data_IF_478902554640
#
_entry.id   IF_478902554640
#
_cell.length_a   1.000
_cell.length_b   1.000
_cell.length_c   1.000
_cell.angle_alpha   90.00
_cell.angle_beta   90.00
_cell.angle_gamma   90.00
#
_symmetry.space_group_name_H-M   'P 1'
#
loop_
_entity.id
_entity.type
_entity.pdbx_description
1 polymer ?
#
# COMPACT_ATOMS: atom_id res chain seq x y z
N UNK A 1 -34.68 -22.72 29.38
CA UNK A 1 -33.93 -22.39 27.86
C UNK A 1 -33.79 -20.86 27.88
N UNK A 2 -33.10 -20.15 27.91
CA UNK A 2 -32.84 -19.00 27.61
C UNK A 2 -32.09 -18.55 26.14
N UNK A 3 -33.28 -18.12 24.91
CA UNK A 3 -32.56 -17.61 24.06
C UNK A 3 -32.13 -16.59 24.02
N UNK A 4 -30.35 -16.43 23.66
CA UNK A 4 -29.54 -15.22 23.31
C UNK A 4 -30.18 -14.88 21.85
N UNK A 5 -30.78 -13.37 22.02
CA UNK A 5 -31.28 -13.49 20.35
C UNK A 5 -29.47 -12.39 19.86
N UNK A 6 -28.98 -13.66 19.39
CA UNK A 6 -27.57 -13.39 18.45
C UNK A 6 -28.33 -12.20 17.73
N UNK A 7 -28.07 -11.02 17.52
CA UNK A 7 -27.96 -10.12 16.75
C UNK A 7 -26.27 -10.41 15.60
N UNK A 8 -26.80 -11.04 14.43
CA UNK A 8 -26.39 -11.42 13.62
C UNK A 8 -25.70 -9.66 13.07
N UNK A 9 -24.74 -8.90 13.93
CA UNK A 9 -23.91 -7.69 13.08
C UNK A 9 -23.60 -8.14 11.55
N UNK A 10 -24.40 -7.57 10.59
CA UNK A 10 -23.80 -8.05 9.13
C UNK A 10 -23.04 -6.93 8.96
N UNK A 11 -21.31 -6.62 8.95
CA UNK A 11 -20.40 -5.95 8.55
C UNK A 11 -20.76 -6.28 7.28
N UNK A 12 -20.86 -4.81 6.17
CA UNK A 12 -21.03 -5.01 4.58
C UNK A 12 -20.09 -5.18 3.87
N UNK A 13 -19.29 -6.53 4.17
CA UNK A 13 -18.33 -6.75 3.20
C UNK A 13 -18.24 -6.81 2.46
N UNK A 14 -17.81 -6.14 1.47
CA UNK A 14 -17.98 -6.46 -0.46
C UNK A 14 -16.81 -7.06 -0.51
N UNK A 15 -16.93 -7.72 -1.33
CA UNK A 15 -16.31 -9.00 -2.50
C UNK A 15 -16.67 -8.73 -3.45
N UNK A 16 -14.92 -8.51 -4.55
CA UNK A 16 -15.32 -8.63 -5.93
C UNK A 16 -14.61 -9.56 -6.47
N UNK A 17 -15.44 -10.22 -8.03
CA UNK A 17 -14.33 -11.23 -8.05
C UNK A 17 -13.32 -10.84 -9.25
N UNK A 18 -12.09 -11.04 -9.30
CA UNK A 18 -11.24 -10.44 -10.27
C UNK A 18 -10.35 -11.51 -11.07
N UNK A 19 -9.73 -11.43 -12.35
CA UNK A 19 -8.97 -12.01 -12.86
C UNK A 19 -7.70 -11.29 -13.26
N UNK A 20 -6.93 -12.30 -12.94
CA UNK A 20 -4.99 -11.96 -13.71
C UNK A 20 -5.15 -11.09 -14.57
N UNK A 21 -4.79 -10.17 -14.80
CA UNK A 21 -4.67 -9.85 -16.89
C UNK A 21 -3.11 -9.44 -17.18
N UNK A 22 -2.57 -8.78 -16.84
CA UNK A 22 -0.81 -8.51 -16.74
C UNK A 22 0.44 -8.42 -15.96
N UNK A 23 1.35 -9.09 -15.99
CA UNK A 23 2.28 -8.66 -15.28
C UNK A 23 3.64 -7.52 -15.47
N UNK A 24 4.01 -7.28 -14.81
CA UNK A 24 4.92 -6.19 -15.12
C UNK A 24 6.19 -6.65 -13.87
N UNK A 25 7.19 -7.23 -14.55
CA UNK A 25 8.52 -6.90 -13.67
C UNK A 25 9.78 -6.23 -13.97
N UNK A 26 10.34 -5.46 -12.83
CA UNK A 26 11.32 -4.26 -13.13
C UNK A 26 11.98 -4.03 -12.05
N UNK A 27 12.73 -3.42 -12.30
CA UNK A 27 13.57 -2.38 -11.50
C UNK A 27 13.75 -1.20 -11.26
N UNK A 28 13.45 -0.19 -10.24
CA UNK A 28 13.36 1.31 -9.87
C UNK A 28 15.04 1.77 -9.85
N UNK A 29 15.26 2.98 -10.37
CA UNK A 29 16.09 3.79 -10.58
C UNK A 29 17.11 4.43 -9.35
N UNK A 30 18.09 4.36 -9.40
CA UNK A 30 19.29 4.55 -7.76
C UNK A 30 18.52 6.52 -8.12
N UNK A 31 18.08 6.28 -6.85
CA UNK A 31 17.65 7.56 -6.16
C UNK A 31 16.02 7.82 -6.62
N UNK A 32 15.78 6.98 -7.17
CA UNK A 32 14.06 7.22 -7.34
C UNK A 32 13.60 7.05 -6.13
N UNK A 33 12.22 7.49 -6.01
CA UNK A 33 11.40 8.04 -4.64
C UNK A 33 10.25 6.15 -4.97
N UNK A 34 10.50 5.25 -3.98
CA UNK A 34 10.43 3.90 -4.12
C UNK A 34 9.06 4.13 -4.24
N UNK A 35 8.26 4.75 -3.33
CA UNK A 35 6.09 5.11 -3.58
C UNK A 35 5.93 5.81 -4.96
N UNK A 36 6.46 7.02 -5.28
CA UNK A 36 6.74 7.44 -6.90
C UNK A 36 6.48 6.95 -7.89
N UNK A 37 7.90 5.79 -7.77
CA UNK A 37 8.64 5.44 -8.77
C UNK A 37 7.63 4.27 -9.13
N UNK A 38 6.89 3.59 -8.33
CA UNK A 38 6.30 2.11 -8.62
C UNK A 38 4.42 3.04 -8.86
N UNK A 39 4.18 4.33 -8.52
CA UNK A 39 3.28 5.04 -8.47
C UNK A 39 3.15 5.24 -10.49
N UNK A 40 4.24 5.85 -10.63
CA UNK A 40 4.51 5.88 -11.86
C UNK A 40 4.27 4.77 -12.96
N UNK A 41 5.06 3.90 -12.70
CA UNK A 41 4.42 3.02 -13.70
C UNK A 41 3.49 2.45 -13.23
N UNK A 42 2.57 2.47 -12.54
CA UNK A 42 1.23 2.26 -12.19
C UNK A 42 0.35 3.07 -13.22
N UNK A 43 0.77 4.72 -13.57
CA UNK A 43 0.18 5.71 -14.89
C UNK A 43 0.37 5.61 -15.89
N UNK A 44 1.58 5.15 -15.95
CA UNK A 44 2.33 5.68 -17.40
C UNK A 44 1.42 4.13 -18.16
N UNK A 45 1.40 2.84 -17.38
CA UNK A 45 0.69 1.54 -18.10
C UNK A 45 -0.67 1.60 -18.07
N UNK A 46 -1.63 2.83 -17.51
CA UNK A 46 -3.24 2.52 -17.50
C UNK A 46 -3.49 1.35 -15.81
N UNK A 47 -2.81 1.24 -14.97
CA UNK A 47 -3.26 0.10 -14.40
C UNK A 47 -3.78 0.41 -13.10
N UNK A 48 -5.03 0.20 -13.18
CA UNK A 48 -6.08 0.97 -12.06
C UNK A 48 -6.59 -0.16 -11.12
N UNK A 49 -6.17 -1.68 -11.08
CA UNK A 49 -6.48 -2.36 -10.21
C UNK A 49 -5.62 -2.86 -10.49
N UNK A 50 -4.59 -3.47 -8.90
CA UNK A 50 -3.97 -4.49 -9.08
C UNK A 50 -3.28 -4.72 -7.26
N UNK A 51 -2.34 -5.45 -7.43
CA UNK A 51 -1.25 -5.89 -6.55
C UNK A 51 0.13 -5.56 -6.74
N UNK A 52 1.13 -5.33 -6.01
CA UNK A 52 2.08 -4.52 -6.39
C UNK A 52 2.90 -5.46 -5.16
N UNK A 53 4.52 -5.96 -5.13
CA UNK A 53 5.28 -6.32 -4.14
C UNK A 53 6.49 -5.99 -4.52
N UNK A 54 7.69 -5.27 -3.67
CA UNK A 54 9.02 -4.82 -3.90
C UNK A 54 10.13 -5.78 -3.19
N UNK A 55 11.00 -5.86 -3.44
CA UNK A 55 12.01 -6.19 -2.39
C UNK A 55 13.34 -5.36 -2.80
N UNK A 56 14.13 -5.17 -1.93
CA UNK A 56 15.45 -4.56 -2.48
C UNK A 56 16.28 -3.27 -1.52
N UNK A 57 16.50 -2.29 -1.56
CA UNK A 57 17.36 -1.26 -0.17
C UNK A 57 16.87 -0.21 -0.38
N UNK A 58 17.01 0.26 0.56
CA UNK A 58 16.64 2.03 0.32
C UNK A 58 18.08 2.54 1.43
N UNK A 59 18.30 4.34 0.85
CA UNK A 59 18.86 4.74 1.64
C UNK A 59 18.04 5.19 2.98
N UNK A 60 17.39 5.44 3.29
CA UNK A 60 16.09 6.32 4.00
C UNK A 60 15.04 5.79 3.79
N UNK A 61 14.25 6.00 4.40
CA UNK A 61 12.62 6.08 4.66
C UNK A 61 11.71 6.78 5.32
N UNK A 62 10.22 7.17 4.90
CA UNK A 62 9.52 7.78 6.14
C UNK A 62 8.28 6.67 5.90
N UNK A 63 7.76 6.47 7.08
CA UNK A 63 6.48 5.36 7.49
C UNK A 63 5.89 5.96 8.71
N UNK A 64 4.29 6.12 7.90
CA UNK A 64 3.62 6.61 9.00
C UNK A 64 2.80 5.82 9.76
N UNK A 65 2.23 6.04 10.80
CA UNK A 65 0.95 5.32 11.15
C UNK A 65 -0.28 6.36 11.50
N UNK A 66 -1.75 5.71 11.92
CA UNK A 66 -2.83 6.05 11.88
C UNK A 66 -3.24 5.88 13.23
N UNK A 67 -3.32 6.78 14.00
CA UNK A 67 -4.11 6.59 14.87
C UNK A 67 -5.41 7.07 15.30
N UNK A 68 -5.74 5.40 15.60
CA UNK A 68 -7.53 5.14 15.21
C UNK A 68 -8.48 5.72 15.88
N UNK A 69 -7.95 6.47 16.93
CA UNK A 69 -8.36 7.47 18.29
C UNK A 69 -9.00 8.50 17.60
N UNK A 70 -7.78 9.13 17.01
CA UNK A 70 -8.08 10.22 16.32
C UNK A 70 -8.00 10.96 14.70
N UNK A 71 -8.46 9.49 14.19
CA UNK A 71 -8.65 8.99 12.77
C UNK A 71 -7.97 10.20 11.77
N UNK A 72 -7.07 9.98 12.33
CA UNK A 72 -5.39 11.10 11.58
C UNK A 72 -4.06 10.40 12.01
N UNK A 73 -2.95 10.35 10.64
CA UNK A 73 -2.08 10.34 10.66
C UNK A 73 -1.24 11.27 11.81
N UNK A 74 -0.71 10.46 13.34
CA UNK A 74 -0.37 11.66 14.00
C UNK A 74 0.85 11.35 14.31
N UNK A 75 1.62 10.60 13.96
CA UNK A 75 3.27 10.54 13.78
C UNK A 75 3.60 9.67 12.54
N UNK A 76 5.19 10.20 12.43
CA UNK A 76 5.95 9.26 11.43
C UNK A 76 7.59 8.80 11.94
N UNK A 77 7.57 7.39 11.52
CA UNK A 77 8.82 6.98 11.74
C UNK A 77 9.68 7.55 10.66
N UNK A 78 10.70 8.82 10.55
CA UNK A 78 12.25 9.22 9.80
C UNK A 78 13.45 8.37 10.35
N UNK A 79 13.68 7.33 9.44
CA UNK A 79 15.29 6.40 9.06
C UNK A 79 15.62 7.00 8.51
N UNK A 80 16.95 8.07 8.56
CA UNK A 80 17.84 8.70 7.72
C UNK A 80 18.96 7.66 8.24
N UNK A 81 18.89 6.34 7.40
CA UNK A 81 19.50 5.14 7.11
C UNK A 81 19.51 4.02 5.62
N UNK A 82 20.65 3.43 5.77
CA UNK A 82 20.20 2.47 4.40
C UNK A 82 19.81 1.04 5.52
N UNK A 83 18.64 0.69 4.26
CA UNK A 83 17.73 -0.44 5.01
C UNK A 83 17.26 -1.32 3.85
N UNK A 84 17.35 -2.73 4.18
CA UNK A 84 16.64 -3.40 3.32
C UNK A 84 15.30 -3.65 3.09
N UNK A 85 14.53 -3.81 2.12
CA UNK A 85 13.33 -3.84 1.78
C UNK A 85 12.73 -5.25 1.90
N UNK A 86 12.51 -6.19 3.18
CA UNK A 86 12.13 -7.28 3.58
C UNK A 86 11.10 -7.57 2.84
N UNK A 87 10.00 -6.49 2.87
CA UNK A 87 8.83 -6.83 2.40
C UNK A 87 8.04 -5.52 1.83
N UNK A 88 7.42 -5.04 0.41
CA UNK A 88 6.74 -4.33 0.39
C UNK A 88 5.83 -4.93 -0.47
N UNK A 89 4.29 -4.57 0.28
CA UNK A 89 3.06 -5.45 -0.08
C UNK A 89 2.08 -3.99 -0.25
N UNK A 90 1.20 -3.47 -1.89
CA UNK A 90 0.62 -2.96 -1.49
C UNK A 90 -0.71 -3.40 -2.81
N UNK A 91 -1.48 -2.11 -2.55
CA UNK A 91 -2.51 -2.74 -3.90
C UNK A 91 -2.65 -1.05 -4.79
N UNK A 92 -3.18 -1.01 -5.97
CA UNK A 92 -3.42 0.05 -6.73
C UNK A 92 -4.73 -0.05 -6.79
N UNK A 93 -5.55 1.21 -6.92
CA UNK A 93 -6.59 1.41 -7.04
C UNK A 93 -6.72 3.29 -7.32
N UNK A 94 -8.43 3.74 -7.39
CA UNK A 94 -8.43 4.78 -7.66
C UNK A 94 -8.87 5.74 -6.51
N UNK A 95 -7.92 6.70 -6.50
CA UNK A 95 -8.65 8.26 -5.37
C UNK A 95 -8.70 9.21 -6.09
N UNK A 96 -10.15 9.50 -6.11
CA UNK A 96 -10.26 10.91 -6.92
C UNK A 96 -9.87 10.93 -8.34
N UNK A 97 -10.68 10.01 -8.97
CA UNK A 97 -10.16 10.02 -10.21
C UNK A 97 -9.09 9.41 -10.55
N UNK A 98 -7.68 9.61 -9.80
CA UNK A 98 -6.19 9.17 -10.70
C UNK A 98 -5.52 7.95 -9.57
N UNK A 99 -4.62 7.34 -10.33
CA UNK A 99 -4.22 6.24 -9.78
C UNK A 99 -3.41 6.35 -8.39
N UNK A 100 -3.89 5.40 -7.67
CA UNK A 100 -3.29 5.74 -6.15
C UNK A 100 -2.67 4.21 -5.68
N UNK A 101 -1.32 3.80 -5.22
CA UNK A 101 -1.16 2.85 -4.70
C UNK A 101 -0.83 3.21 -3.29
N UNK A 102 -1.39 2.16 -2.82
CA UNK A 102 -1.73 1.98 -0.90
C UNK A 102 -0.90 0.93 -0.71
N UNK A 103 0.64 0.81 0.13
CA UNK A 103 1.52 0.10 0.21
C UNK A 103 1.77 0.22 1.82
N UNK A 104 2.26 -0.74 2.43
CA UNK A 104 2.94 -1.09 3.54
C UNK A 104 4.23 -1.55 3.34
N UNK A 105 5.32 -1.28 4.22
CA UNK A 105 6.59 -2.07 4.08
C UNK A 105 7.24 -2.61 5.19
N UNK A 106 8.20 -3.51 4.96
CA UNK A 106 8.77 -3.49 6.07
C UNK A 106 10.36 -3.39 6.10
N UNK A 107 11.04 -2.83 6.72
CA UNK A 107 12.42 -2.36 6.70
C UNK A 107 13.59 -3.59 7.59
N UNK A 108 14.56 -3.54 7.09
CA UNK A 108 15.56 -4.60 8.23
C UNK A 108 16.91 -3.34 8.24
N UNK A 109 17.46 -2.80 9.48
CA UNK A 109 18.60 -2.31 9.07
C UNK A 109 19.87 -3.86 9.47
N UNK A 110 21.54 -2.84 9.60
CA UNK A 110 22.38 -3.88 9.09
C UNK A 110 22.74 -4.90 10.67
N UNK A 111 22.17 -4.81 11.20
CA UNK A 111 21.72 -5.61 12.58
C UNK A 111 20.41 -6.39 12.69
N UNK A 112 19.56 -6.25 11.61
CA UNK A 112 18.26 -7.32 11.48
C UNK A 112 17.65 -6.95 12.19
N UNK A 113 17.21 -5.31 12.83
CA UNK A 113 16.73 -4.57 13.69
C UNK A 113 15.64 -3.99 12.33
N UNK A 114 14.36 -4.71 12.20
CA UNK A 114 13.04 -4.29 11.83
C UNK A 114 12.25 -2.94 11.57
N UNK A 115 11.65 -2.20 11.24
CA UNK A 115 10.78 -0.91 10.94
C UNK A 115 9.70 -1.54 9.89
N UNK A 116 8.21 -1.18 10.72
CA UNK A 116 7.40 -1.94 9.76
C UNK A 116 6.22 -0.30 9.62
N UNK A 117 5.74 -0.42 8.70
CA UNK A 117 4.35 0.92 8.50
C UNK A 117 4.32 1.32 7.74
N UNK A 118 2.90 1.98 6.96
CA UNK A 118 2.51 2.96 6.09
C UNK A 118 3.74 3.67 5.37
N UNK A 119 3.92 3.00 4.08
CA UNK A 119 5.14 3.82 2.85
C UNK A 119 4.59 5.28 2.91
N UNK A 120 5.45 6.17 3.79
CA UNK A 120 5.01 7.29 2.74
C UNK A 120 5.99 8.05 1.87
N UNK A 121 5.93 8.85 0.87
CA UNK A 121 6.82 9.51 0.09
C UNK A 121 7.89 10.01 0.17
N UNK A 122 9.51 9.63 0.19
CA UNK A 122 10.64 9.99 0.92
C UNK A 122 11.61 9.01 0.71
N UNK A 123 11.23 7.77 0.52
CA UNK A 123 11.99 6.62 0.07
C UNK A 123 12.85 6.41 -0.65
N UNK A 124 14.10 7.10 -0.88
CA UNK A 124 14.88 6.84 -1.42
C UNK A 124 15.77 5.65 -2.17
N UNK A 125 15.12 5.12 -3.21
CA UNK A 125 15.93 3.30 -3.95
C UNK A 125 17.28 3.40 -3.70
N UNK A 126 18.12 2.12 -3.06
CA UNK A 126 19.25 2.06 -3.30
C UNK A 126 19.27 0.73 -4.88
N UNK A 127 18.64 0.19 -4.32
CA UNK A 127 17.72 -0.84 -5.54
C UNK A 127 16.62 -1.67 -5.43
N UNK A 128 15.72 -1.69 -6.19
CA UNK A 128 14.88 -2.29 -5.99
C UNK A 128 13.76 -3.14 -7.51
N UNK A 129 13.63 -4.08 -6.95
CA UNK A 129 12.57 -4.98 -7.68
C UNK A 129 11.37 -4.94 -7.52
N UNK A 130 10.54 -4.79 -8.53
CA UNK A 130 9.17 -5.32 -8.63
C UNK A 130 8.61 -5.78 -9.22
N UNK A 131 6.71 -6.48 -8.62
CA UNK A 131 6.57 -7.39 -9.78
C UNK A 131 5.18 -6.45 -8.73
N UNK A 132 4.57 -6.00 -9.94
CA UNK A 132 3.23 -5.75 -10.44
C UNK A 132 2.36 -6.83 -10.94
N UNK A 133 1.04 -7.54 -10.50
CA UNK A 133 0.00 -8.00 -11.24
C UNK A 133 -1.15 -7.09 -11.07
N UNK A 134 -1.19 -6.65 -12.28
CA UNK A 134 -2.78 -6.51 -12.93
C UNK A 134 -3.84 -6.69 -12.85
N UNK A 135 -4.90 -6.49 -12.29
CA UNK A 135 -6.47 -7.08 -12.31
C UNK A 135 -7.47 -6.61 -13.28
N UNK A 136 -8.29 -7.30 -13.86
CA UNK A 136 -9.16 -7.08 -14.47
C UNK A 136 -10.99 -7.37 -13.92
N UNK A 137 -11.58 -6.45 -13.72
CA UNK A 137 -12.64 -5.75 -13.10
C UNK A 137 -13.00 -4.87 -13.05
N UNK A 138 -13.80 -4.95 -12.21
CA UNK A 138 -14.51 -3.72 -11.73
C UNK A 138 -13.21 -2.50 -11.09
N UNK A 139 -13.25 -1.43 -11.33
CA UNK A 139 -12.21 -0.13 -10.66
C UNK A 139 -12.62 -0.55 -9.25
N UNK A 140 -11.08 -0.71 -8.51
CA UNK A 140 -11.31 0.41 -7.06
C UNK A 140 -11.33 1.50 -7.18
N UNK A 141 -12.63 2.06 -6.27
CA UNK A 141 -12.52 3.56 -5.83
C UNK A 141 -12.68 3.82 -4.62
N UNK A 142 -11.59 5.06 -4.42
CA UNK A 142 -11.38 4.98 -2.67
C UNK A 142 -12.43 5.80 -2.43
N UNK A 143 -13.26 5.98 -1.32
CA UNK A 143 -14.25 6.91 -0.70
C UNK A 143 -13.71 7.21 0.95
N UNK A 144 -14.31 8.55 1.39
CA UNK A 144 -13.48 8.54 2.68
C UNK A 144 -14.61 7.39 3.86
N UNK A 145 -14.28 6.54 4.48
CA UNK A 145 -15.36 6.00 4.99
C UNK A 145 -15.62 7.02 6.66
N UNK A 146 -16.89 7.28 7.29
CA UNK A 146 -16.90 7.80 7.84
C UNK A 146 -16.52 7.45 9.63
N UNK A 147 -16.62 5.88 9.54
CA UNK A 147 -16.34 5.08 10.73
C UNK A 147 -14.83 5.05 11.04
N UNK A 148 -13.99 5.34 10.06
CA UNK A 148 -12.69 5.02 10.02
C UNK A 148 -11.93 6.05 9.90
N UNK A 149 -12.49 7.57 9.45
CA UNK A 149 -11.99 8.20 8.82
C UNK A 149 -10.81 7.85 7.35
N UNK A 150 -10.40 6.88 6.93
CA UNK A 150 -9.85 6.24 5.95
C UNK A 150 -10.39 6.25 4.50
N UNK A 151 -9.65 7.08 3.69
CA UNK A 151 -10.10 6.38 1.99
C UNK A 151 -10.09 4.65 1.57
N UNK A 152 -11.13 4.57 2.39
CA UNK A 152 -11.35 2.72 1.62
C UNK A 152 -12.18 2.65 0.64
N UNK A 153 -11.73 1.15 -0.09
CA UNK A 153 -12.66 0.87 -1.13
C UNK A 153 -14.00 1.49 -1.02
N UNK A 154 -14.94 1.81 -1.67
CA UNK A 154 -16.04 1.83 -2.22
C UNK A 154 -16.90 0.71 -2.53
N UNK A 155 -17.87 0.02 -2.17
CA UNK A 155 -18.82 -1.03 -2.49
C UNK A 155 -19.38 -0.84 -4.09
#
# INVERSE_FOLDING_TARGET
>A
MTRLKGHLVRYPTSTNLYTPKRIFVGRLGLNDDLLGGVTSICRTNKIYSGHISVIGAVKNAKLGFYDQSKKAYTGCVVLKRKLEICSMSGNISLKDGEIFVHAHVVLADHSGKTFGGHLMPGAKVFAAEYFILELSGKKLHRVKDPSTGLPLWSN
#
